data_IF_082053011075
#
_entry.id   IF_082053011075
#
_cell.length_a   1.000
_cell.length_b   1.000
_cell.length_c   1.000
_cell.angle_alpha   90.00
_cell.angle_beta   90.00
_cell.angle_gamma   90.00
#
_symmetry.space_group_name_H-M   'P 1'
#
loop_
_entity.id
_entity.type
_entity.pdbx_description
1 polymer ?
#
# COMPACT_ATOMS: atom_id res chain seq x y z
N UNK A 1 11.97 1.40 10.26
CA UNK A 1 12.33 2.09 9.44
C UNK A 1 11.21 3.53 9.08
N UNK A 2 10.10 3.18 9.27
CA UNK A 2 8.84 4.35 9.46
C UNK A 2 9.33 4.97 10.80
N UNK A 3 8.74 4.41 11.44
CA UNK A 3 9.01 5.28 13.08
C UNK A 3 10.17 5.91 13.00
N UNK A 4 11.58 5.41 12.52
CA UNK A 4 12.70 5.89 12.92
C UNK A 4 12.77 7.36 11.67
N UNK A 5 12.06 7.29 10.52
CA UNK A 5 12.33 8.47 9.76
C UNK A 5 11.13 9.74 10.55
N UNK A 6 10.21 9.05 11.01
CA UNK A 6 9.23 10.56 11.89
C UNK A 6 10.06 10.90 13.33
N UNK A 7 10.66 9.73 14.12
CA UNK A 7 11.49 10.51 14.86
C UNK A 7 13.18 11.11 14.90
N UNK A 8 13.20 10.97 13.76
CA UNK A 8 14.38 11.70 13.11
C UNK A 8 14.32 13.04 11.89
N UNK A 9 12.84 12.80 11.85
CA UNK A 9 11.99 14.06 11.12
C UNK A 9 12.45 15.58 11.85
N UNK A 10 13.22 16.34 11.09
CA UNK A 10 13.58 17.62 11.21
C UNK A 10 11.78 18.77 11.02
N UNK A 11 11.03 17.89 11.10
CA UNK A 11 9.90 18.88 10.49
C UNK A 11 9.11 18.16 11.80
N UNK A 12 8.10 19.21 12.26
CA UNK A 12 7.13 18.45 13.10
C UNK A 12 5.35 18.30 11.95
N UNK A 13 4.84 16.78 12.35
CA UNK A 13 4.02 16.63 11.51
C UNK A 13 4.39 15.68 10.54
N UNK A 14 5.49 14.89 10.39
CA UNK A 14 6.04 13.76 9.78
C UNK A 14 5.44 12.59 10.21
N UNK A 15 4.90 11.80 8.93
CA UNK A 15 4.01 10.73 9.09
C UNK A 15 5.06 9.58 8.75
N UNK A 16 6.05 9.21 8.66
CA UNK A 16 7.49 8.66 8.16
C UNK A 16 7.62 8.35 6.84
N UNK A 17 7.93 7.40 6.50
CA UNK A 17 8.34 6.97 5.13
C UNK A 17 7.44 6.66 3.86
N UNK A 18 7.40 7.74 2.49
CA UNK A 18 6.01 7.55 2.18
C UNK A 18 6.64 6.75 0.57
N UNK A 19 8.00 7.41 0.28
CA UNK A 19 8.47 6.49 -0.01
C UNK A 19 9.66 6.23 -0.24
N UNK A 20 10.25 5.29 -0.62
CA UNK A 20 11.78 5.12 -0.60
C UNK A 20 12.23 4.22 -2.18
N UNK A 21 13.28 5.11 -2.65
CA UNK A 21 14.11 5.27 -4.17
C UNK A 21 14.99 4.41 -4.30
N UNK A 22 15.13 4.19 -5.12
CA UNK A 22 16.40 2.74 -5.18
C UNK A 22 16.69 2.92 -6.23
N UNK A 23 17.58 2.50 -7.33
CA UNK A 23 18.31 1.85 -8.42
C UNK A 23 17.64 1.29 -9.50
N UNK A 24 16.94 -0.04 -8.41
CA UNK A 24 16.29 -0.54 -9.65
C UNK A 24 14.82 -0.80 -9.37
N UNK A 25 14.45 0.21 -7.84
CA UNK A 25 12.94 -0.11 -7.54
C UNK A 25 12.80 1.11 -6.86
N UNK A 26 11.41 1.00 -6.64
CA UNK A 26 10.44 2.49 -6.01
C UNK A 26 9.99 1.53 -4.66
N UNK A 27 9.47 1.67 -3.67
CA UNK A 27 9.06 1.54 -2.39
C UNK A 27 8.31 2.29 -1.98
N UNK A 28 6.55 2.33 -2.40
CA UNK A 28 5.38 3.09 -2.44
C UNK A 28 4.85 2.56 -0.95
N UNK A 29 4.95 3.50 0.18
CA UNK A 29 4.39 3.08 1.36
C UNK A 29 3.29 3.72 2.04
N UNK A 30 2.08 3.37 2.37
CA UNK A 30 0.55 3.90 3.01
C UNK A 30 0.74 3.40 4.45
N UNK A 31 -0.08 3.86 5.41
CA UNK A 31 0.03 3.81 6.66
C UNK A 31 -1.39 4.48 7.00
N UNK A 32 -2.02 3.31 7.46
CA UNK A 32 -3.85 3.61 8.09
C UNK A 32 -3.50 4.31 9.35
N UNK A 33 -4.54 4.86 9.66
CA UNK A 33 -4.64 5.64 11.18
C UNK A 33 -4.61 4.49 11.90
N UNK A 34 -4.87 3.36 12.19
CA UNK A 34 -5.16 2.06 12.58
C UNK A 34 -3.48 1.66 12.94
N UNK A 35 -2.68 2.01 12.19
CA UNK A 35 -1.54 1.55 11.96
C UNK A 35 -1.01 0.45 11.21
N UNK A 36 -1.96 0.01 10.48
CA UNK A 36 -1.66 -0.78 9.20
C UNK A 36 -1.06 0.02 8.24
N UNK A 37 0.14 -1.13 7.76
CA UNK A 37 0.93 -0.28 6.49
C UNK A 37 1.14 -1.22 5.69
N UNK A 38 0.41 -0.66 4.27
CA UNK A 38 0.56 -1.43 2.95
C UNK A 38 1.96 -0.82 1.96
N UNK A 39 2.72 -1.95 1.34
CA UNK A 39 3.49 -1.41 0.76
C UNK A 39 3.82 -2.09 -0.84
N UNK A 40 3.66 -1.21 -1.50
CA UNK A 40 4.16 -1.55 -3.60
C UNK A 40 5.56 -1.11 -3.66
N UNK A 41 5.98 -2.22 -4.14
CA UNK A 41 7.51 -1.94 -4.77
C UNK A 41 7.31 -2.21 -6.71
N UNK A 42 7.55 -1.30 -6.92
CA UNK A 42 7.74 -0.70 -8.23
C UNK A 42 8.73 -0.32 -9.31
N UNK A 43 8.67 -0.66 -10.53
CA UNK A 43 9.75 0.09 -11.51
C UNK A 43 10.33 1.44 -10.72
N UNK A 44 11.31 2.12 -10.81
CA UNK A 44 11.73 3.77 -10.99
C UNK A 44 11.17 4.64 -11.69
N UNK A 45 10.35 5.59 -11.17
CA UNK A 45 9.47 6.55 -11.73
C UNK A 45 8.00 6.08 -11.60
N UNK A 46 7.76 5.24 -11.31
CA UNK A 46 6.17 4.53 -11.82
C UNK A 46 5.19 5.25 -10.84
N UNK A 47 4.30 6.09 -11.48
CA UNK A 47 3.82 7.37 -10.68
C UNK A 47 2.55 6.79 -10.59
N UNK A 48 1.34 7.14 -9.48
CA UNK A 48 0.04 6.82 -9.05
C UNK A 48 -0.39 5.77 -8.08
N UNK A 49 0.57 4.92 -7.11
CA UNK A 49 1.05 4.26 -6.86
C UNK A 49 0.03 4.53 -5.01
N UNK A 50 0.07 5.78 -5.03
CA UNK A 50 -1.00 6.66 -3.74
C UNK A 50 -2.26 5.80 -4.16
N UNK A 51 -2.81 6.18 -5.40
CA UNK A 51 -4.34 5.85 -5.81
C UNK A 51 -4.51 4.45 -5.28
N UNK A 52 -3.62 3.68 -5.85
CA UNK A 52 -3.39 1.71 -5.66
C UNK A 52 -3.44 1.49 -3.97
N UNK A 53 -2.88 2.23 -3.69
CA UNK A 53 -2.73 2.28 -1.81
C UNK A 53 -3.68 2.50 -1.41
N UNK A 54 -4.41 3.30 -1.87
CA UNK A 54 -5.72 3.71 -1.51
C UNK A 54 -6.87 2.75 -1.49
N UNK A 55 -7.08 2.61 -2.98
CA UNK A 55 -7.99 1.59 -3.19
C UNK A 55 -7.42 -0.48 -2.84
N UNK A 56 -6.71 -0.22 -2.69
CA UNK A 56 -6.11 -2.22 -1.77
C UNK A 56 -6.65 -1.44 -0.01
N UNK A 57 -6.12 -0.51 0.34
CA UNK A 57 -6.63 0.22 1.82
C UNK A 57 -8.49 -0.36 1.89
N UNK A 58 -9.14 0.55 0.83
CA UNK A 58 -10.16 -0.06 0.84
C UNK A 58 -10.89 -1.71 0.73
N UNK A 59 -9.89 -2.10 -0.50
CA UNK A 59 -10.18 -3.93 -0.21
C UNK A 59 -10.21 -4.15 0.95
N UNK A 60 -9.19 -4.00 1.58
CA UNK A 60 -8.69 -4.39 2.97
C UNK A 60 -9.75 -4.11 4.22
N UNK A 61 -10.35 -2.74 4.10
CA UNK A 61 -11.41 -2.40 4.81
C UNK A 61 -12.94 -3.18 4.63
N UNK A 62 -13.02 -3.78 3.28
CA UNK A 62 -14.06 -4.78 2.88
C UNK A 62 -14.41 -6.25 3.51
N UNK A 63 -13.12 -6.77 3.28
CA UNK A 63 -12.89 -8.10 2.73
C UNK A 63 -12.02 -8.43 3.83
N UNK A 64 -11.16 -8.07 4.86
CA UNK A 64 -10.59 -8.52 6.06
C UNK A 64 -11.21 -7.61 6.95
N UNK A 65 -11.60 -6.28 7.25
CA UNK A 65 -11.42 -5.48 8.59
C UNK A 65 -13.01 -6.19 8.65
N UNK A 66 -14.29 -6.59 8.37
CA UNK A 66 -15.38 -7.23 7.91
C UNK A 66 -16.10 -8.28 8.26
N UNK A 67 -14.96 -9.28 7.95
CA UNK A 67 -14.81 -10.28 8.50
C UNK A 67 -15.25 -10.67 9.76
N UNK A 68 -16.01 -10.99 10.40
CA UNK A 68 -16.13 -11.39 11.82
C UNK A 68 -15.47 -12.73 12.42
N UNK A 69 -14.99 -13.54 11.54
CA UNK A 69 -13.89 -14.52 12.15
C UNK A 69 -12.07 -13.95 11.37
N UNK A 70 -11.39 -12.95 11.20
CA UNK A 70 -10.54 -12.23 11.15
C UNK A 70 -9.93 -12.10 12.51
N UNK A 71 -8.59 -12.57 12.73
CA UNK A 71 -8.18 -12.24 13.71
C UNK A 71 -6.66 -11.18 13.24
N UNK A 72 -6.85 -10.34 13.98
CA UNK A 72 -5.58 -9.40 13.75
C UNK A 72 -4.36 -10.09 14.31
N UNK A 73 -3.34 -10.11 13.39
CA UNK A 73 -1.60 -10.75 13.31
C UNK A 73 -1.93 -11.96 12.29
N UNK A 74 -3.23 -12.69 11.79
CA UNK A 74 -3.34 -14.11 11.55
C UNK A 74 -3.17 -13.48 9.50
N UNK A 75 -2.88 -14.10 8.71
CA UNK A 75 -2.48 -13.79 7.34
C UNK A 75 -3.71 -13.19 7.03
N UNK A 76 -3.85 -13.12 5.66
CA UNK A 76 -5.23 -12.90 4.97
C UNK A 76 -5.67 -14.25 3.83
N UNK A 77 -6.39 -14.58 4.59
CA UNK A 77 -7.52 -15.79 3.83
C UNK A 77 -8.57 -15.64 3.75
N UNK A 78 -8.59 -14.72 2.50
CA UNK A 78 -10.32 -14.49 2.13
C UNK A 78 -9.85 -14.81 0.14
N UNK A 79 -10.43 -15.66 -0.09
CA UNK A 79 -10.69 -15.91 -1.33
C UNK A 79 -10.75 -14.08 -2.06
N UNK A 80 -11.45 -13.81 -1.44
CA UNK A 80 -12.45 -11.99 -2.60
C UNK A 80 -11.50 -10.96 -2.15
N UNK A 81 -10.82 -11.64 -1.39
CA UNK A 81 -9.60 -10.11 -1.46
C UNK A 81 -8.67 -10.52 -2.11
N UNK A 82 -8.11 -11.79 -2.06
CA UNK A 82 -6.86 -12.41 -3.66
C UNK A 82 -7.63 -11.96 -4.78
N UNK A 83 -8.72 -12.10 -5.12
CA UNK A 83 -9.55 -12.15 -6.14
C UNK A 83 -9.66 -10.37 -6.60
N UNK A 84 -9.93 -9.41 -6.20
CA UNK A 84 -10.07 -8.19 -5.56
C UNK A 84 -8.80 -7.37 -6.09
N UNK A 85 -7.93 -7.58 -5.34
CA UNK A 85 -6.64 -7.33 -5.12
C UNK A 85 -5.52 -7.09 -6.79
N UNK A 86 -5.82 -8.55 -7.09
CA UNK A 86 -5.61 -8.80 -8.40
C UNK A 86 -5.79 -8.28 -9.49
N UNK A 87 -7.40 -7.65 -9.59
CA UNK A 87 -7.74 -7.24 -10.51
C UNK A 87 -7.48 -5.70 -9.86
N UNK A 88 -7.40 -5.19 -8.86
CA UNK A 88 -7.07 -3.70 -9.18
C UNK A 88 -5.28 -3.44 -9.01
N UNK A 89 -4.48 -4.33 -9.19
CA UNK A 89 -2.95 -4.28 -9.31
C UNK A 89 -3.34 -4.62 -11.04
N UNK A 90 -3.85 -5.86 -11.78
CA UNK A 90 -3.39 -5.57 -13.24
C UNK A 90 -4.73 -4.36 -14.22
N UNK A 91 -5.56 -3.41 -13.64
CA UNK A 91 -6.02 -2.62 -13.39
C UNK A 91 -4.74 -1.54 -14.01
N UNK A 92 -4.03 -0.83 -12.58
CA UNK A 92 -3.08 -0.54 -12.46
C UNK A 92 -1.78 -0.35 -13.52
N UNK A 93 -1.40 -1.86 -13.41
CA UNK A 93 -0.44 -1.93 -14.47
C UNK A 93 -0.84 -1.63 -15.91
N UNK A 94 -2.28 -1.74 -16.62
CA UNK A 94 -2.55 -1.68 -17.63
C UNK A 94 -2.63 -0.12 -17.66
N UNK A 95 -3.42 0.76 -16.62
CA UNK A 95 -3.18 2.56 -16.59
C UNK A 95 -1.47 2.83 -17.01
N UNK A 96 0.03 1.92 -16.26
CA UNK A 96 0.90 2.73 -16.41
C UNK A 96 1.36 2.85 -17.68
N UNK A 97 1.21 1.28 -18.81
CA UNK A 97 1.26 1.42 -19.87
C UNK A 97 0.85 2.06 -20.98
N UNK A 98 -0.64 2.67 -21.10
CA UNK A 98 -1.31 3.65 -21.55
C UNK A 98 -0.88 5.11 -21.46
N UNK A 99 0.11 5.36 -20.82
CA UNK A 99 0.68 6.99 -20.29
C UNK A 99 2.21 6.94 -21.07
N UNK A 100 2.51 6.01 -21.91
CA UNK A 100 3.83 6.26 -22.66
C UNK A 100 3.78 6.31 -23.85
#
# INVERSE_FOLDING_TARGET
>A
MHAISKELSPVGGCSGIELLEGDTFDLHCFQALTGTKLFVTTEPGTTGMENLLKTIYELYTDYVLKNPFYEVEMPIRCELWDLNLALAVKKDGKASLVGR
#
